data_IF_597413684398
#
_entry.id   IF_597413684398
#
_cell.length_a   1.000
_cell.length_b   1.000
_cell.length_c   1.000
_cell.angle_alpha   90.00
_cell.angle_beta   90.00
_cell.angle_gamma   90.00
#
_symmetry.space_group_name_H-M   'P 1'
#
loop_
_entity.id
_entity.type
_entity.pdbx_description
1 polymer ?
#
# COMPACT_ATOMS: atom_id res chain seq x y z
N UNK A 1 -0.20 12.50 -12.69
CA UNK A 1 0.30 11.93 -13.78
C UNK A 1 1.14 10.52 -13.19
N UNK A 2 0.44 9.49 -13.74
CA UNK A 2 1.15 7.88 -13.11
C UNK A 2 1.25 7.18 -14.77
N UNK A 3 2.40 7.92 -14.97
CA UNK A 3 2.94 7.08 -16.30
C UNK A 3 3.59 5.82 -15.93
N UNK A 4 3.06 4.83 -16.74
CA UNK A 4 3.22 3.61 -16.14
C UNK A 4 4.94 3.51 -16.53
N UNK A 5 5.55 2.65 -15.72
CA UNK A 5 7.19 2.63 -15.66
C UNK A 5 6.98 0.97 -16.38
N UNK A 6 8.11 0.91 -17.44
CA UNK A 6 8.29 -0.03 -18.34
C UNK A 6 8.92 -0.91 -17.38
N UNK A 7 8.93 -2.71 -17.10
CA UNK A 7 9.66 -3.44 -16.33
C UNK A 7 10.23 -3.97 -17.26
N UNK A 8 11.90 -4.28 -16.63
CA UNK A 8 13.12 -4.74 -17.70
C UNK A 8 12.42 -6.24 -18.15
N UNK A 9 12.63 -6.67 -19.51
CA UNK A 9 12.28 -8.19 -19.73
C UNK A 9 13.40 -8.89 -19.01
N UNK A 10 14.41 -8.73 -18.46
CA UNK A 10 15.50 -9.52 -17.82
C UNK A 10 14.42 -9.54 -16.28
N UNK A 11 14.09 -8.79 -15.95
CA UNK A 11 13.26 -9.15 -14.39
C UNK A 11 12.93 -10.24 -14.21
N UNK A 12 12.89 -10.82 -12.58
CA UNK A 12 12.26 -12.35 -12.65
C UNK A 12 11.06 -11.87 -11.94
N UNK A 13 10.23 -12.97 -11.87
CA UNK A 13 9.24 -13.28 -11.42
C UNK A 13 8.65 -14.47 -11.51
N UNK A 14 7.69 -15.25 -10.15
CA UNK A 14 7.36 -16.09 -10.18
C UNK A 14 5.93 -16.99 -10.79
N UNK A 15 6.44 -17.11 -11.57
CA UNK A 15 5.32 -17.71 -12.42
C UNK A 15 4.31 -18.88 -12.17
N UNK A 16 2.95 -18.54 -11.48
CA UNK A 16 2.33 -19.82 -10.99
C UNK A 16 1.98 -20.86 -11.57
N UNK A 17 1.37 -20.93 -13.39
CA UNK A 17 0.75 -21.87 -14.15
C UNK A 17 2.40 -22.69 -14.25
N UNK A 18 3.75 -22.07 -14.46
CA UNK A 18 4.85 -23.38 -14.82
C UNK A 18 5.87 -23.64 -13.17
N UNK A 19 5.03 -23.27 -12.20
CA UNK A 19 5.56 -23.15 -10.50
C UNK A 19 7.19 -22.97 -10.43
N UNK A 20 7.72 -22.10 -11.53
CA UNK A 20 9.29 -22.11 -11.79
C UNK A 20 9.00 -19.97 -11.39
N UNK A 21 10.55 -19.94 -11.42
CA UNK A 21 11.14 -18.77 -11.74
C UNK A 21 10.93 -18.15 -13.14
N UNK A 22 10.63 -17.10 -13.80
CA UNK A 22 11.39 -17.02 -15.32
C UNK A 22 11.67 -15.53 -15.71
N UNK A 23 11.74 -15.34 -16.41
CA UNK A 23 11.62 -13.70 -16.93
C UNK A 23 10.58 -13.04 -17.04
N UNK A 24 10.07 -11.89 -16.89
CA UNK A 24 8.83 -11.09 -16.94
C UNK A 24 8.09 -11.18 -18.78
N UNK A 25 7.25 -11.30 -18.98
CA UNK A 25 6.80 -11.26 -20.15
C UNK A 25 6.87 -10.20 -20.74
N UNK A 26 7.17 -10.26 -22.15
CA UNK A 26 7.67 -8.43 -23.07
C UNK A 26 6.68 -7.85 -22.43
N UNK A 27 6.92 -6.45 -22.62
CA UNK A 27 6.09 -5.40 -22.69
C UNK A 27 5.23 -5.42 -21.03
N UNK A 28 5.69 -6.04 -19.84
CA UNK A 28 5.09 -5.56 -18.83
C UNK A 28 5.09 -4.42 -18.28
N UNK A 29 4.81 -3.85 -17.68
CA UNK A 29 4.58 -2.47 -16.90
C UNK A 29 4.10 -2.71 -15.56
N UNK A 30 4.40 -1.49 -14.77
CA UNK A 30 4.01 -1.16 -13.48
C UNK A 30 3.86 -0.21 -12.92
N UNK A 31 2.86 0.37 -11.87
CA UNK A 31 2.38 1.31 -11.41
C UNK A 31 3.98 2.23 -10.78
N UNK A 32 4.73 0.93 -10.12
CA UNK A 32 6.12 1.65 -9.41
C UNK A 32 7.50 1.18 -9.91
N UNK A 33 8.65 1.37 -9.54
CA UNK A 33 10.20 0.40 -9.49
C UNK A 33 10.24 1.00 -7.86
N UNK A 34 10.63 0.07 -7.05
CA UNK A 34 11.15 0.57 -5.92
C UNK A 34 12.34 -0.33 -5.64
N UNK A 35 13.85 0.52 -5.10
CA UNK A 35 14.81 -0.07 -4.75
C UNK A 35 15.10 -0.27 -3.21
N UNK A 36 14.79 -1.82 -2.76
CA UNK A 36 15.07 -1.72 -1.04
C UNK A 36 16.52 -1.94 -1.43
N UNK A 37 17.15 -1.23 -0.30
CA UNK A 37 18.79 -1.22 0.36
C UNK A 37 18.39 -2.17 1.61
N UNK A 38 19.02 -3.24 1.67
CA UNK A 38 18.09 -4.30 3.20
C UNK A 38 19.54 -4.54 4.14
N UNK A 39 20.58 -3.46 3.14
CA UNK A 39 22.04 -3.94 4.52
C UNK A 39 21.59 -3.30 5.34
N UNK A 40 20.90 -2.24 5.72
CA UNK A 40 20.93 -2.46 7.46
C UNK A 40 19.83 -3.42 7.94
N UNK A 41 19.17 -4.15 7.73
CA UNK A 41 18.76 -5.70 8.13
C UNK A 41 20.16 -6.46 8.32
N UNK A 42 20.72 -6.95 6.98
CA UNK A 42 21.47 -8.17 6.69
C UNK A 42 23.01 -7.66 7.98
N UNK A 43 23.30 -6.42 7.64
CA UNK A 43 24.56 -6.41 9.04
C UNK A 43 24.25 -6.02 9.95
N UNK A 44 22.97 -6.06 10.82
CA UNK A 44 23.18 -5.53 12.22
C UNK A 44 21.97 -6.68 13.00
N UNK A 45 21.32 -7.53 11.94
CA UNK A 45 20.44 -8.40 12.64
C UNK A 45 20.60 -9.81 12.04
N UNK A 46 20.43 -10.78 12.73
CA UNK A 46 20.56 -12.12 12.92
C UNK A 46 19.42 -13.08 12.97
N UNK A 47 19.32 -14.20 12.76
CA UNK A 47 18.25 -15.30 12.69
C UNK A 47 18.48 -15.97 14.42
N UNK A 48 17.70 -15.68 15.45
CA UNK A 48 17.73 -16.84 16.43
C UNK A 48 18.45 -17.97 16.45
N UNK A 49 18.84 -18.58 15.27
CA UNK A 49 20.15 -19.43 15.20
C UNK A 49 21.51 -19.08 15.36
N UNK A 50 21.75 -17.89 15.35
CA UNK A 50 22.91 -16.82 14.43
C UNK A 50 23.26 -17.02 13.25
N UNK A 51 22.46 -17.63 12.50
CA UNK A 51 22.61 -17.51 10.50
C UNK A 51 22.23 -15.66 10.69
N UNK A 52 22.94 -15.33 9.91
CA UNK A 52 23.07 -14.13 8.72
C UNK A 52 21.76 -14.31 8.11
N UNK A 53 21.08 -13.09 7.99
CA UNK A 53 19.99 -12.72 7.07
C UNK A 53 20.40 -12.29 5.49
N UNK A 54 19.66 -12.69 4.34
CA UNK A 54 20.71 -12.85 3.52
C UNK A 54 19.65 -12.48 2.18
N UNK A 55 19.55 -11.94 1.14
CA UNK A 55 18.84 -11.69 -0.17
C UNK A 55 17.84 -13.59 -0.13
N UNK A 56 18.82 -14.20 0.25
CA UNK A 56 17.81 -16.08 -0.55
C UNK A 56 16.79 -15.85 0.48
N UNK A 57 16.79 -15.46 1.66
CA UNK A 57 15.85 -14.84 3.04
C UNK A 57 14.70 -14.84 2.55
N UNK A 58 14.62 -13.29 1.84
CA UNK A 58 13.74 -12.00 1.20
C UNK A 58 12.97 -13.36 0.15
N UNK A 59 13.74 -13.36 -0.86
CA UNK A 59 13.49 -14.62 -2.33
C UNK A 59 13.03 -15.85 -2.12
N UNK A 60 13.01 -15.95 -1.34
CA UNK A 60 12.29 -17.73 -0.76
C UNK A 60 11.36 -17.12 -0.08
N UNK A 61 10.92 -16.39 0.80
CA UNK A 61 9.47 -16.06 1.07
C UNK A 61 8.39 -15.38 0.23
N UNK A 62 9.25 -14.66 -0.61
CA UNK A 62 8.33 -14.47 -1.82
C UNK A 62 7.92 -15.61 -2.58
N UNK A 63 8.82 -16.86 -2.87
CA UNK A 63 8.47 -17.84 -3.46
C UNK A 63 7.69 -19.09 -2.38
N UNK A 64 7.75 -19.18 -1.13
CA UNK A 64 7.29 -20.27 -0.64
C UNK A 64 5.60 -19.71 -0.72
N UNK A 65 5.29 -18.42 -0.47
CA UNK A 65 3.91 -17.53 -0.03
C UNK A 65 3.54 -18.17 -1.66
N UNK A 66 4.35 -17.82 -2.92
CA UNK A 66 3.40 -17.62 -4.41
C UNK A 66 2.91 -18.99 -4.27
N UNK A 67 3.95 -20.57 -3.79
CA UNK A 67 3.83 -21.68 -4.30
C UNK A 67 2.23 -22.17 -3.17
N UNK A 68 2.35 -21.83 -2.00
CA UNK A 68 0.97 -22.18 -1.15
C UNK A 68 0.12 -21.55 -1.65
N UNK A 69 -0.42 -19.88 -2.68
CA UNK A 69 -1.16 -18.73 -2.64
C UNK A 69 -1.77 -19.20 -4.03
N UNK A 70 -0.67 -19.25 -4.97
CA UNK A 70 -1.10 -18.47 -6.80
C UNK A 70 -1.46 -19.86 -7.29
N UNK A 71 -1.09 -21.06 -6.80
CA UNK A 71 -1.64 -21.83 -7.75
C UNK A 71 -2.10 -23.53 -7.32
N UNK A 72 -3.17 -23.72 -6.96
CA UNK A 72 -4.18 -24.82 -6.94
C UNK A 72 -3.53 -26.30 -6.88
N UNK A 73 -2.93 -26.68 -8.07
CA UNK A 73 -2.42 -27.42 -7.99
C UNK A 73 -1.19 -27.76 -7.34
N UNK A 74 -0.33 -27.09 -6.94
CA UNK A 74 0.72 -27.27 -5.71
C UNK A 74 0.54 -28.09 -4.56
N UNK A 75 1.09 -29.06 -4.47
CA UNK A 75 1.58 -30.01 -3.26
C UNK A 75 1.00 -28.85 -1.94
N UNK A 76 1.81 -27.59 -1.86
CA UNK A 76 1.96 -27.33 -0.75
C UNK A 76 0.46 -25.82 -0.42
N UNK A 77 -0.09 -25.87 -1.43
CA UNK A 77 -1.87 -25.10 -1.68
C UNK A 77 -2.30 -24.67 -0.69
N UNK A 78 -2.47 -23.68 0.06
CA UNK A 78 -3.59 -23.12 0.89
C UNK A 78 -4.45 -22.15 0.77
N UNK A 79 -5.56 -22.60 1.02
CA UNK A 79 -6.80 -21.60 0.55
C UNK A 79 -6.69 -20.32 1.46
N UNK A 80 -6.73 -20.33 2.66
CA UNK A 80 -7.01 -19.52 3.78
C UNK A 80 -5.46 -18.56 3.42
N UNK A 81 -4.58 -19.25 2.97
CA UNK A 81 -3.09 -18.36 2.48
C UNK A 81 -3.07 -17.92 1.62
N UNK A 82 -3.76 -18.32 0.30
CA UNK A 82 -4.24 -17.58 -0.88
C UNK A 82 -4.92 -16.77 -0.95
N UNK A 83 -5.96 -16.49 0.24
CA UNK A 83 -6.82 -15.60 0.47
C UNK A 83 -6.10 -14.59 1.17
N UNK A 84 -4.80 -14.67 1.76
CA UNK A 84 -4.24 -13.64 2.68
C UNK A 84 -3.35 -12.86 2.01
N UNK A 85 -2.55 -14.09 1.20
CA UNK A 85 -1.39 -13.47 0.23
C UNK A 85 -1.68 -13.21 -1.42
N UNK A 86 -2.66 -14.02 -1.82
CA UNK A 86 -2.79 -14.12 -3.21
C UNK A 86 -3.19 -12.82 -3.66
N UNK A 87 -3.96 -11.65 -2.54
CA UNK A 87 -4.31 -10.25 -3.31
C UNK A 87 -2.64 -9.36 -3.67
N UNK A 88 -2.10 -9.46 -2.42
CA UNK A 88 -0.55 -9.03 -2.23
C UNK A 88 0.55 -9.29 -3.30
N UNK A 89 0.33 -10.46 -3.29
CA UNK A 89 1.51 -11.25 -4.50
C UNK A 89 1.20 -10.83 -6.08
N UNK A 90 0.04 -10.89 -5.96
CA UNK A 90 -0.64 -10.24 -7.66
C UNK A 90 -0.05 -8.97 -7.85
N UNK A 91 0.32 -7.97 -7.16
CA UNK A 91 0.60 -6.56 -7.25
C UNK A 91 2.15 -6.73 -7.83
N UNK A 92 3.01 -7.70 -7.74
CA UNK A 92 3.91 -7.91 -8.28
C UNK A 92 4.31 -7.90 -9.18
N UNK A 93 5.25 -7.21 -10.19
CA UNK A 93 5.05 -7.35 -11.56
C UNK A 93 6.83 -7.69 -12.11
N UNK A 94 6.98 -7.73 -10.83
CA UNK A 94 8.77 -8.64 -11.41
C UNK A 94 9.95 -7.92 -10.02
N UNK A 95 10.75 -8.32 -10.44
CA UNK A 95 12.01 -8.05 -9.19
C UNK A 95 13.19 -8.00 -10.13
N UNK A 96 14.69 -7.92 -9.38
CA UNK A 96 15.57 -7.80 -9.90
C UNK A 96 16.75 -7.97 -8.59
N UNK A 97 17.23 -8.45 -8.58
CA UNK A 97 18.36 -8.20 -7.50
C UNK A 97 19.75 -7.44 -7.88
N UNK A 98 19.79 -6.38 -7.34
CA UNK A 98 21.24 -5.20 -7.53
C UNK A 98 22.16 -5.62 -7.13
N UNK A 99 21.86 -6.27 -6.20
CA UNK A 99 23.42 -6.86 -5.41
C UNK A 99 23.12 -7.85 -4.30
N UNK A 100 24.28 -8.01 -3.18
CA UNK A 100 24.01 -8.91 -2.29
C UNK A 100 22.92 -8.04 -1.13
N UNK A 101 23.02 -7.19 -0.87
CA UNK A 101 22.11 -6.35 -0.25
C UNK A 101 20.95 -5.53 -0.89
N UNK A 102 20.94 -5.52 -2.18
CA UNK A 102 19.37 -4.36 -2.81
C UNK A 102 19.05 -5.31 -3.64
N UNK A 103 17.73 -4.86 -3.91
CA UNK A 103 17.12 -5.56 -4.79
C UNK A 103 15.59 -4.37 -5.36
N UNK A 104 15.77 -4.64 -6.49
CA UNK A 104 14.68 -3.69 -7.09
C UNK A 104 13.29 -4.40 -8.00
N UNK A 105 12.07 -3.71 -7.12
CA UNK A 105 10.92 -4.72 -7.35
C UNK A 105 10.04 -3.60 -8.17
N UNK A 106 8.83 -4.15 -8.85
CA UNK A 106 8.53 -3.47 -9.83
C UNK A 106 6.77 -4.32 -9.15
N UNK A 107 5.91 -3.18 -9.02
CA UNK A 107 4.66 -3.80 -8.58
C UNK A 107 3.68 -2.27 -8.86
N UNK A 108 2.22 -2.98 -8.35
CA UNK A 108 0.88 -2.17 -8.72
C UNK A 108 0.29 -2.00 -7.30
N UNK A 109 1.25 -1.79 -6.20
CA UNK A 109 0.36 -1.44 -5.05
C UNK A 109 0.55 -0.16 -5.35
N UNK A 110 -0.75 0.71 -4.74
CA UNK A 110 -1.20 2.04 -4.71
C UNK A 110 -1.46 2.66 -3.45
N UNK A 111 -1.05 3.61 -3.01
CA UNK A 111 -0.82 4.21 -2.07
C UNK A 111 -0.67 6.23 -2.70
N UNK A 112 -1.63 6.95 -2.23
CA UNK A 112 -1.28 8.16 -2.68
C UNK A 112 0.00 9.06 -1.99
N UNK A 113 0.72 8.31 -0.57
CA UNK A 113 1.66 8.57 -0.50
C UNK A 113 2.84 7.74 -0.88
N UNK A 114 3.73 7.78 -1.21
CA UNK A 114 4.85 6.75 -2.03
C UNK A 114 5.77 6.13 -0.79
N UNK A 115 6.03 6.38 0.59
CA UNK A 115 6.84 5.55 1.49
C UNK A 115 5.44 4.60 1.63
N UNK A 116 4.18 5.02 1.95
CA UNK A 116 3.31 3.96 2.19
C UNK A 116 3.34 3.09 0.86
N UNK A 117 3.21 3.35 0.06
CA UNK A 117 2.81 2.35 -1.80
C UNK A 117 4.16 1.63 -1.37
N UNK A 118 5.27 1.90 -1.69
CA UNK A 118 6.79 1.67 -1.57
C UNK A 118 6.83 0.35 -0.06
N UNK A 119 6.42 0.80 0.88
CA UNK A 119 6.51 -0.23 2.20
C UNK A 119 5.58 -1.10 1.81
N UNK A 120 4.22 -1.09 1.52
CA UNK A 120 2.91 -2.36 1.13
C UNK A 120 3.79 -2.77 -0.08
N UNK A 121 4.41 -2.49 -1.43
CA UNK A 121 4.81 -3.12 -2.23
C UNK A 121 5.59 -4.30 -1.44
N UNK A 122 6.89 -4.05 -0.72
CA UNK A 122 8.06 -5.01 -0.17
C UNK A 122 7.03 -5.68 0.69
N UNK A 123 5.80 -5.50 1.43
CA UNK A 123 5.35 -6.22 1.89
C UNK A 123 4.42 -7.47 1.28
N UNK A 124 4.10 -7.35 -0.18
CA UNK A 124 3.42 -8.00 -0.74
C UNK A 124 4.19 -8.79 -1.19
N UNK A 125 5.81 -8.50 -1.66
CA UNK A 125 6.67 -9.36 -1.63
C UNK A 125 7.31 -10.32 -0.64
N UNK A 126 7.43 -9.99 0.50
CA UNK A 126 7.55 -10.49 1.74
C UNK A 126 6.37 -10.55 2.61
N UNK A 127 5.27 -11.74 2.18
CA UNK A 127 4.15 -11.81 3.03
C UNK A 127 4.54 -12.12 4.30
N UNK A 128 4.92 -13.00 4.26
CA UNK A 128 5.13 -14.28 5.82
C UNK A 128 6.14 -13.29 6.78
N UNK A 129 6.96 -12.10 6.66
CA UNK A 129 7.68 -11.75 7.35
C UNK A 129 6.43 -10.42 8.15
N UNK A 130 5.37 -10.36 7.81
CA UNK A 130 4.76 -9.07 8.59
C UNK A 130 3.25 -9.31 8.61
N UNK A 131 2.64 -10.32 8.09
CA UNK A 131 1.06 -10.87 7.72
C UNK A 131 0.88 -11.42 9.51
N UNK A 132 -0.29 -10.45 9.95
CA UNK A 132 -0.91 -10.78 11.37
C UNK A 132 -1.30 -12.07 11.03
N UNK A 133 -0.90 -12.58 12.38
CA UNK A 133 -1.66 -14.01 12.98
C UNK A 133 -2.63 -14.69 12.19
N UNK A 134 -2.40 -15.82 11.98
CA UNK A 134 -2.34 -16.76 12.45
C UNK A 134 -0.63 -17.47 11.28
N UNK A 135 -0.16 -15.98 10.86
CA UNK A 135 0.73 -17.14 9.72
C UNK A 135 1.79 -16.33 9.98
N UNK A 136 2.19 -15.50 10.49
CA UNK A 136 3.49 -14.21 10.79
C UNK A 136 4.32 -15.04 11.11
N UNK A 137 5.83 -15.26 10.24
CA UNK A 137 6.68 -15.94 10.64
C UNK A 137 7.77 -15.38 9.85
N UNK A 138 8.71 -14.66 10.17
CA UNK A 138 9.62 -14.06 9.39
C UNK A 138 11.02 -14.92 9.97
N UNK A 139 11.34 -16.05 9.00
CA UNK A 139 11.80 -17.21 9.97
C UNK A 139 13.24 -17.62 8.15
N UNK A 140 14.43 -18.17 8.85
CA UNK A 140 15.27 -18.21 7.54
C UNK A 140 14.83 -19.49 6.42
N UNK A 141 15.38 -19.57 5.46
CA UNK A 141 14.68 -20.32 4.44
C UNK A 141 14.78 -21.27 4.61
N UNK A 142 15.83 -22.01 5.45
CA UNK A 142 15.99 -23.52 5.57
C UNK A 142 14.82 -23.81 6.65
N UNK A 143 14.29 -23.15 7.08
CA UNK A 143 13.49 -23.30 8.59
C UNK A 143 12.04 -24.17 6.95
N UNK A 144 11.60 -22.71 6.27
CA UNK A 144 11.19 -22.94 5.15
C UNK A 144 10.63 -24.22 4.40
N UNK A 145 12.25 -24.85 4.21
CA UNK A 145 12.23 -26.19 3.33
C UNK A 145 11.45 -27.20 4.48
N UNK A 146 12.41 -27.27 5.51
CA UNK A 146 11.56 -28.20 6.45
C UNK A 146 10.03 -28.45 6.90
N UNK A 147 9.33 -26.98 6.87
CA UNK A 147 8.05 -26.82 6.84
C UNK A 147 7.15 -26.99 5.50
N UNK A 148 7.42 -26.72 4.40
CA UNK A 148 7.44 -27.43 2.93
C UNK A 148 7.69 -28.51 2.79
N UNK A 149 8.21 -29.66 3.47
CA UNK A 149 8.05 -31.03 3.35
C UNK A 149 7.49 -31.65 4.01
N UNK A 150 6.86 -31.28 5.39
CA UNK A 150 5.93 -31.73 6.18
C UNK A 150 4.60 -31.61 5.95
N UNK A 151 4.41 -30.57 5.25
CA UNK A 151 2.75 -30.16 4.43
C UNK A 151 2.35 -30.79 2.93
N UNK A 152 3.92 -31.00 3.01
CA UNK A 152 3.67 -31.67 1.28
C UNK A 152 3.76 -33.39 1.33
N UNK A 153 4.31 -33.56 2.37
CA UNK A 153 3.79 -34.97 2.67
C UNK A 153 2.43 -34.87 3.82
N UNK A 154 1.87 -33.82 3.42
CA UNK A 154 0.22 -34.12 4.47
C UNK A 154 0.21 -34.42 6.12
N UNK A 155 1.58 -34.00 6.43
CA UNK A 155 1.59 -34.39 8.01
C UNK A 155 1.25 -32.77 8.52
N UNK A 156 0.59 -32.00 8.22
CA UNK A 156 0.38 -30.80 8.60
C UNK A 156 0.00 -30.22 7.37
N UNK A 157 -0.89 -28.86 7.65
CA UNK A 157 -1.37 -27.72 6.86
C UNK A 157 -0.50 -26.78 7.35
N UNK A 158 -0.87 -25.60 6.63
CA UNK A 158 -0.28 -24.14 6.73
C UNK A 158 -1.14 -23.60 7.59
N UNK A 159 -2.69 -23.48 7.48
CA UNK A 159 -3.74 -22.97 8.14
C UNK A 159 -4.52 -23.61 9.35
N UNK A 160 -4.95 -23.26 9.89
CA UNK A 160 -6.28 -24.05 10.74
C UNK A 160 -7.29 -24.42 9.50
N UNK A 161 -8.08 -24.16 8.98
CA UNK A 161 -8.79 -23.67 7.97
C UNK A 161 -8.51 -24.74 6.81
N UNK A 162 -7.30 -25.12 6.57
CA UNK A 162 -6.91 -26.18 5.92
C UNK A 162 -6.11 -27.35 6.58
N UNK A 163 -6.11 -27.36 7.79
CA UNK A 163 -5.99 -28.47 8.51
C UNK A 163 -6.95 -29.31 8.63
N UNK A 164 -8.55 -28.43 9.03
CA UNK A 164 -9.68 -28.99 9.55
C UNK A 164 -9.98 -29.58 8.14
N UNK A 165 -10.04 -28.84 7.19
CA UNK A 165 -10.59 -29.42 5.81
C UNK A 165 -10.08 -30.67 5.83
N UNK A 166 -9.03 -30.91 5.57
CA UNK A 166 -8.21 -32.02 5.57
C UNK A 166 -7.76 -33.49 6.59
N UNK A 167 -8.77 -32.99 7.58
CA UNK A 167 -8.80 -33.66 8.55
C UNK A 167 -7.20 -33.83 9.65
N UNK A 168 -6.15 -33.16 9.72
CA UNK A 168 -4.64 -33.42 10.06
C UNK A 168 -4.11 -32.13 10.78
N UNK A 169 -3.22 -32.50 11.44
CA UNK A 169 -2.89 -31.08 12.02
C UNK A 169 -2.31 -30.17 11.60
N UNK A 170 -2.75 -28.64 12.24
CA UNK A 170 -2.15 -27.78 11.71
C UNK A 170 -0.71 -27.00 11.99
N UNK A 171 -0.18 -27.17 11.81
CA UNK A 171 1.49 -26.52 11.65
C UNK A 171 2.06 -25.79 12.65
N UNK A 172 2.10 -26.62 14.21
CA UNK A 172 2.94 -26.12 15.02
C UNK A 172 4.45 -25.64 15.46
N UNK A 173 4.69 -24.70 15.33
CA UNK A 173 6.48 -24.37 15.54
C UNK A 173 6.76 -24.99 17.10
N UNK A 174 5.81 -25.20 17.85
CA UNK A 174 6.42 -25.49 19.43
C UNK A 174 5.83 -27.01 19.53
N UNK A 175 4.79 -27.29 18.79
CA UNK A 175 4.56 -29.02 19.07
C UNK A 175 5.79 -29.83 18.48
N UNK A 176 6.13 -30.41 20.00
CA UNK A 176 7.24 -32.02 19.72
C UNK A 176 7.04 -32.85 18.35
N UNK A 177 5.75 -32.88 18.46
CA UNK A 177 5.27 -33.60 16.78
C UNK A 177 6.40 -33.14 15.81
N UNK A 178 5.93 -31.74 15.63
CA UNK A 178 5.83 -31.47 14.46
C UNK A 178 7.07 -30.96 14.29
N UNK A 179 7.40 -30.17 15.04
CA UNK A 179 9.24 -30.11 15.78
C UNK A 179 9.77 -31.31 15.10
N UNK A 180 9.89 -32.36 15.71
CA UNK A 180 10.60 -33.75 14.90
C UNK A 180 10.08 -33.92 13.46
N UNK A 181 9.14 -33.78 13.25
CA UNK A 181 9.11 -33.81 11.61
C UNK A 181 10.07 -32.43 10.77
N UNK A 182 9.74 -31.32 11.19
CA UNK A 182 10.99 -30.33 10.58
C UNK A 182 12.53 -30.63 10.92
N UNK A 183 12.66 -31.32 11.55
CA UNK A 183 13.76 -31.83 12.12
C UNK A 183 14.32 -32.64 11.04
N UNK A 184 13.76 -33.67 10.53
CA UNK A 184 13.91 -35.00 9.90
C UNK A 184 13.78 -34.53 8.63
N UNK A 185 12.90 -33.37 8.18
CA UNK A 185 12.82 -32.90 6.51
C UNK A 185 14.31 -32.36 6.44
N UNK A 186 14.79 -31.17 7.54
CA UNK A 186 16.04 -30.32 7.72
C UNK A 186 17.31 -31.78 7.69
N UNK A 187 17.09 -32.71 8.30
CA UNK A 187 18.36 -34.34 8.17
C UNK A 187 18.14 -34.46 6.36
N UNK A 188 17.46 -34.67 6.25
CA UNK A 188 17.27 -34.93 4.55
C UNK A 188 18.18 -34.30 3.84
N UNK A 189 17.43 -32.41 4.22
CA UNK A 189 17.89 -32.04 2.79
C UNK A 189 19.48 -31.42 3.43
N UNK A 190 19.75 -31.45 4.65
CA UNK A 190 21.50 -31.25 5.15
C UNK A 190 22.14 -32.52 4.53
N UNK A 191 21.32 -33.82 3.98
CA UNK A 191 22.29 -34.69 4.08
C UNK A 191 22.24 -34.77 2.33
N UNK A 192 21.64 -34.40 1.55
CA UNK A 192 21.40 -33.78 0.18
C UNK A 192 22.25 -32.71 -0.19
N UNK A 193 22.84 -31.52 0.56
CA UNK A 193 23.01 -30.43 0.43
C UNK A 193 22.30 -29.75 -0.38
N UNK A 194 20.54 -29.80 -0.07
CA UNK A 194 19.87 -29.22 -0.32
C UNK A 194 19.50 -27.91 -0.96
N UNK A 195 19.47 -27.53 -2.07
CA UNK A 195 18.69 -26.37 -2.33
C UNK A 195 17.83 -25.60 -2.98
N UNK A 196 16.38 -25.00 -2.67
CA UNK A 196 15.62 -25.00 -3.51
C UNK A 196 15.94 -24.61 -4.61
N UNK A 197 15.12 -25.54 -6.08
CA UNK A 197 15.46 -25.24 -6.97
C UNK A 197 14.90 -23.84 -7.66
N UNK A 198 13.70 -23.21 -7.11
CA UNK A 198 13.58 -21.94 -7.30
C UNK A 198 14.64 -21.03 -6.72
N UNK A 199 15.27 -21.03 -5.53
CA UNK A 199 17.14 -20.32 -5.08
C UNK A 199 17.91 -20.58 -6.83
N UNK A 200 18.00 -21.67 -6.75
CA UNK A 200 18.48 -21.97 -8.09
C UNK A 200 18.60 -21.54 -9.36
N UNK A 201 17.38 -21.73 -10.00
CA UNK A 201 16.69 -20.56 -10.73
C UNK A 201 17.15 -19.32 -10.97
N UNK A 202 16.81 -18.32 -9.52
CA UNK A 202 16.93 -17.28 -9.71
C UNK A 202 18.75 -16.88 -9.33
N UNK A 203 19.25 -17.66 -9.12
CA UNK A 203 21.03 -17.51 -8.97
C UNK A 203 21.47 -17.70 -10.50
N UNK A 204 20.42 -18.53 -11.74
CA UNK A 204 20.52 -18.92 -13.33
C UNK A 204 20.92 -18.05 -13.50
N UNK A 205 19.08 -17.12 -13.65
CA UNK A 205 18.60 -16.04 -14.50
C UNK A 205 19.11 -14.54 -13.53
N UNK A 206 19.67 -14.69 -12.95
CA UNK A 206 20.04 -13.00 -12.24
C UNK A 206 21.89 -13.15 -12.49
N UNK A 207 22.12 -14.07 -12.55
CA UNK A 207 23.85 -13.86 -12.63
C UNK A 207 24.47 -13.81 -11.31
N UNK A 208 23.71 -13.64 -10.45
CA UNK A 208 24.08 -13.51 -9.00
C UNK A 208 24.05 -15.07 -8.03
N UNK A 209 25.18 -15.39 -7.20
CA UNK A 209 25.29 -16.41 -5.90
C UNK A 209 24.25 -15.70 -4.88
N UNK A 210 23.33 -16.44 -4.46
CA UNK A 210 22.51 -16.45 -3.29
C UNK A 210 22.80 -17.54 -2.11
N UNK A 211 23.31 -18.43 -2.81
CA UNK A 211 23.44 -19.86 -1.82
C UNK A 211 24.35 -20.48 -2.71
N UNK A 212 25.51 -20.70 -1.50
CA UNK A 212 26.40 -21.93 -2.07
C UNK A 212 26.18 -23.01 -1.23
N UNK A 213 26.11 -24.14 -1.59
CA UNK A 213 26.43 -26.04 -0.86
C UNK A 213 26.90 -25.87 0.68
N UNK A 214 27.92 -25.19 0.82
CA UNK A 214 28.47 -24.69 2.35
C UNK A 214 27.10 -24.14 3.19
N UNK A 215 26.71 -22.86 2.92
CA UNK A 215 26.20 -22.70 3.39
C UNK A 215 24.46 -22.81 4.03
N UNK A 216 23.86 -23.17 2.67
CA UNK A 216 23.03 -24.43 2.43
C UNK A 216 23.17 -25.51 3.80
N UNK A 217 24.40 -26.15 3.37
CA UNK A 217 24.60 -27.14 5.25
C UNK A 217 24.83 -26.31 6.26
N UNK A 218 25.58 -25.60 6.28
CA UNK A 218 25.73 -25.05 7.92
C UNK A 218 24.39 -24.04 8.50
N UNK A 219 23.30 -23.62 7.18
CA UNK A 219 22.30 -23.27 7.58
C UNK A 219 21.12 -24.52 8.57
N UNK A 220 21.23 -25.57 7.39
CA UNK A 220 20.75 -27.03 8.23
C UNK A 220 20.84 -27.10 9.69
N UNK A 221 22.15 -27.38 9.33
CA UNK A 221 22.75 -27.44 10.55
C UNK A 221 22.62 -26.63 12.29
N UNK A 222 22.63 -25.11 11.64
CA UNK A 222 22.20 -24.33 12.58
C UNK A 222 20.55 -24.31 13.04
N UNK A 223 19.78 -24.34 12.53
CA UNK A 223 18.34 -24.14 12.67
C UNK A 223 18.19 -26.14 13.15
N UNK A 224 18.93 -27.14 13.21
CA UNK A 224 18.61 -28.34 13.64
C UNK A 224 19.03 -28.09 14.94
N UNK A 225 20.17 -27.54 14.91
CA UNK A 225 20.32 -27.17 16.68
C UNK A 225 20.08 -26.52 17.46
N UNK A 226 19.40 -25.25 17.38
CA UNK A 226 18.25 -24.57 17.82
C UNK A 226 17.40 -25.21 18.28
N UNK A 227 16.63 -26.18 16.82
CA UNK A 227 15.21 -26.47 17.49
C UNK A 227 15.49 -28.36 18.52
N UNK A 228 16.73 -28.85 18.53
CA UNK A 228 17.03 -29.78 19.23
C UNK A 228 16.96 -29.08 20.83
N UNK A 229 18.23 -27.45 20.68
CA UNK A 229 18.13 -26.83 22.25
C UNK A 229 17.39 -26.68 22.61
N UNK A 230 16.39 -25.53 22.06
CA UNK A 230 15.39 -25.17 22.59
C UNK A 230 13.82 -25.84 22.64
N UNK A 231 13.89 -26.90 22.02
CA UNK A 231 12.95 -27.78 21.51
C UNK A 231 10.96 -27.51 21.04
N UNK A 232 11.48 -26.02 20.10
CA UNK A 232 10.40 -25.50 19.13
C UNK A 232 11.76 -25.04 17.99
N UNK A 233 10.79 -24.51 17.14
CA UNK A 233 11.19 -23.88 15.44
C UNK A 233 11.84 -22.46 15.25
N UNK A 234 10.66 -21.73 16.28
CA UNK A 234 10.64 -20.29 16.52
C UNK A 234 12.04 -19.57 15.96
N UNK A 235 12.58 -20.03 15.00
CA UNK A 235 14.01 -19.03 14.29
C UNK A 235 13.71 -17.84 13.83
N UNK A 236 12.88 -17.27 14.86
CA UNK A 236 12.53 -15.60 13.93
C UNK A 236 13.99 -14.82 13.91
N UNK A 237 13.75 -13.34 13.72
CA UNK A 237 14.65 -11.95 13.74
C UNK A 237 14.30 -11.18 15.03
N UNK A 238 13.70 -11.68 15.62
CA UNK A 238 12.81 -10.80 16.37
C UNK A 238 13.71 -10.62 18.25
N UNK A 239 13.52 -9.24 18.97
CA UNK A 239 13.81 -8.97 19.87
C UNK A 239 13.74 -10.08 20.79
N UNK A 240 13.76 -11.35 20.71
CA UNK A 240 13.25 -12.38 21.91
C UNK A 240 13.19 -13.84 21.31
N UNK A 241 13.67 -14.72 21.92
CA UNK A 241 14.15 -15.76 21.45
C UNK A 241 13.08 -16.99 22.48
N UNK A 242 12.41 -17.93 21.96
CA UNK A 242 11.65 -18.55 22.97
C UNK A 242 12.26 -19.78 23.28
N UNK A 243 13.16 -19.99 24.70
CA UNK A 243 13.89 -20.81 25.42
C UNK A 243 13.31 -21.94 26.09
N UNK A 244 11.87 -22.15 26.12
CA UNK A 244 11.59 -23.21 27.00
C UNK A 244 9.72 -22.81 26.83
N UNK A 245 9.07 -24.05 26.36
CA UNK A 245 7.23 -24.00 26.15
C UNK A 245 6.86 -25.01 26.73
N UNK A 246 5.89 -24.69 28.06
CA UNK A 246 4.78 -25.57 28.41
C UNK A 246 3.53 -25.45 28.78
N UNK A 247 2.38 -25.58 27.72
CA UNK A 247 1.27 -25.64 27.85
C UNK A 247 0.79 -26.28 28.51
N UNK A 248 1.27 -27.52 28.97
CA UNK A 248 0.65 -28.63 29.92
C UNK A 248 1.01 -28.09 31.06
N UNK A 249 1.94 -27.31 31.53
CA UNK A 249 2.37 -26.90 33.07
C UNK A 249 1.24 -26.26 34.49
N UNK A 250 1.19 -26.24 35.29
CA UNK A 250 0.61 -25.66 36.34
C UNK A 250 1.40 -24.34 37.26
N UNK A 251 1.55 -23.22 36.53
CA UNK A 251 0.92 -22.86 35.53
C UNK A 251 1.38 -22.84 33.96
N UNK A 252 0.59 -22.81 32.59
CA UNK A 252 0.93 -23.29 31.55
C UNK A 252 2.23 -22.24 31.35
N UNK A 253 3.47 -21.82 30.67
CA UNK A 253 4.66 -20.61 30.57
C UNK A 253 5.08 -21.21 29.18
N UNK A 254 5.59 -19.81 28.89
CA UNK A 254 6.46 -19.53 28.03
C UNK A 254 7.83 -19.03 28.46
N UNK A 255 8.94 -19.29 28.10
CA UNK A 255 10.46 -18.59 28.38
C UNK A 255 10.90 -18.15 27.54
N UNK A 256 11.21 -16.47 27.22
CA UNK A 256 11.41 -15.64 26.38
C UNK A 256 12.76 -15.25 27.35
N UNK A 257 13.67 -15.25 25.99
CA UNK A 257 15.31 -14.31 26.93
C UNK A 257 15.33 -13.42 25.08
N UNK A 258 15.91 -12.38 25.92
CA UNK A 258 16.51 -11.13 24.82
C UNK A 258 17.18 -11.78 23.91
N UNK A 259 17.29 -11.42 22.62
CA UNK A 259 18.20 -12.04 21.65
C UNK A 259 19.32 -11.88 21.76
N UNK A 260 20.25 -11.82 21.56
CA UNK A 260 21.66 -11.29 21.18
C UNK A 260 22.06 -11.14 20.05
N UNK A 261 21.16 -10.94 18.90
CA UNK A 261 21.24 -10.74 17.92
C UNK A 261 19.96 -9.77 17.15
N UNK A 262 20.06 -9.25 17.90
CA UNK A 262 18.46 -8.09 17.51
C UNK A 262 19.21 -6.70 17.86
N UNK A 263 19.35 -6.22 16.80
CA UNK A 263 20.18 -4.82 17.00
C UNK A 263 19.18 -3.48 16.40
N UNK A 264 18.25 -3.44 15.99
CA UNK A 264 17.38 -2.63 15.41
C UNK A 264 17.24 -1.44 16.39
N UNK A 265 17.68 -0.16 16.22
CA UNK A 265 17.45 1.00 16.52
C UNK A 265 16.15 1.70 16.28
N UNK A 266 15.03 1.73 16.23
CA UNK A 266 14.20 2.34 16.06
C UNK A 266 14.63 3.91 15.56
N UNK A 267 14.58 4.21 14.16
CA UNK A 267 14.67 5.99 13.91
C UNK A 267 14.00 6.97 14.90
N UNK A 268 15.47 7.32 15.27
CA UNK A 268 14.32 8.70 16.33
C UNK A 268 12.70 9.40 15.99
N UNK A 269 12.78 9.06 14.77
CA UNK A 269 11.42 9.96 14.10
C UNK A 269 10.53 9.03 14.28
N UNK A 270 10.84 7.25 14.29
CA UNK A 270 9.52 6.54 15.27
C UNK A 270 8.73 6.67 16.47
N UNK A 271 10.22 7.35 17.56
CA UNK A 271 9.58 7.79 18.61
C UNK A 271 9.06 9.34 18.14
N UNK A 272 8.96 9.80 17.76
CA UNK A 272 8.31 11.35 17.53
C UNK A 272 6.60 11.16 17.58
N UNK A 273 6.38 12.28 18.60
CA UNK A 273 4.73 11.99 18.74
C UNK A 273 4.19 12.94 17.63
N UNK A 274 3.17 11.83 17.25
CA UNK A 274 2.24 11.69 15.73
C UNK A 274 1.10 13.97 15.70
N UNK A 275 1.56 13.71 14.68
CA UNK A 275 0.73 15.17 14.93
C UNK A 275 -0.59 14.93 13.81
N UNK A 276 -2.08 15.71 13.88
CA UNK A 276 -3.01 16.16 13.27
C UNK A 276 -2.29 17.26 11.81
N UNK A 277 -2.80 16.76 11.19
CA UNK A 277 -2.57 18.18 10.31
C UNK A 277 -3.82 18.68 9.92
N UNK A 278 -4.02 20.22 10.20
CA UNK A 278 -5.17 20.87 9.18
C UNK A 278 -4.13 21.79 8.11
N UNK A 279 -5.37 22.08 7.07
CA UNK A 279 -4.70 23.17 5.89
C UNK A 279 -5.96 23.74 6.03
N UNK A 280 -5.44 25.11 5.64
CA UNK A 280 -6.45 26.54 5.14
C UNK A 280 -5.86 27.10 4.40
N UNK A 281 -7.09 27.44 3.22
CA UNK A 281 -6.63 28.41 1.87
C UNK A 281 -7.62 29.47 2.11
N UNK A 282 -7.35 30.34 1.99
CA UNK A 282 -8.16 31.35 2.01
C UNK A 282 -8.72 31.57 -0.03
N UNK A 283 -9.84 31.04 -0.21
CA UNK A 283 -10.06 30.97 -1.52
C UNK A 283 -10.70 32.20 -1.81
N UNK A 284 -10.83 33.14 -2.97
CA UNK A 284 -11.89 34.50 -3.13
C UNK A 284 -12.57 33.78 -4.04
N UNK A 285 -13.75 34.90 -3.81
CA UNK A 285 -14.74 34.39 -5.01
C UNK A 285 -15.01 33.81 -5.91
N UNK A 286 -13.96 34.39 -6.94
CA UNK A 286 -13.80 34.08 -8.41
C UNK A 286 -12.33 34.23 -8.09
N UNK A 287 -11.53 33.59 -9.50
CA UNK A 287 -9.98 33.34 -9.48
C UNK A 287 -9.88 33.32 -11.01
N UNK A 288 -8.71 33.81 -11.80
CA UNK A 288 -8.09 34.51 -12.86
C UNK A 288 -7.45 33.01 -13.47
N UNK A 289 -7.29 32.60 -14.71
CA UNK A 289 -5.96 31.96 -14.68
C UNK A 289 -5.05 31.79 -14.67
N UNK A 290 -3.67 31.28 -14.21
CA UNK A 290 -2.48 31.75 -13.74
C UNK A 290 -2.43 32.34 -12.35
N UNK A 291 -3.55 32.56 -11.58
CA UNK A 291 -3.62 33.28 -10.11
C UNK A 291 -2.73 32.19 -9.14
N UNK A 292 -2.13 32.66 -8.38
CA UNK A 292 -1.86 31.84 -7.19
C UNK A 292 -2.51 31.94 -5.83
N UNK A 293 -2.65 30.74 -5.56
CA UNK A 293 -3.39 31.05 -3.92
C UNK A 293 -2.20 30.41 -2.97
N UNK A 294 -2.50 31.08 -2.00
CA UNK A 294 -1.54 30.98 -0.54
C UNK A 294 -2.02 30.56 0.14
N UNK A 295 -2.02 28.78 0.92
CA UNK A 295 -2.16 28.32 2.11
C UNK A 295 -1.22 28.10 2.96
N UNK A 296 -2.11 27.53 3.85
CA UNK A 296 -1.25 26.92 5.86
C UNK A 296 -1.68 26.27 5.73
N UNK A 297 -0.39 24.74 6.49
CA UNK A 297 -0.69 23.89 7.43
C UNK A 297 -0.17 24.27 8.36
N UNK A 298 -1.06 23.73 9.97
CA UNK A 298 -1.19 23.65 11.05
C UNK A 298 -1.06 21.97 11.68
N UNK A 299 0.12 21.77 12.31
CA UNK A 299 0.10 20.28 12.93
C UNK A 299 0.13 20.91 14.21
N UNK A 300 -1.27 19.62 15.03
CA UNK A 300 -1.25 19.14 16.19
C UNK A 300 -0.80 17.97 17.05
N UNK A 301 0.22 17.98 17.78
CA UNK A 301 0.68 17.20 17.94
C UNK A 301 -0.67 16.22 19.11
N UNK A 302 -0.74 15.33 19.20
CA UNK A 302 -1.07 13.98 19.81
C UNK A 302 -1.60 14.11 21.20
N UNK A 303 -2.43 14.57 21.80
CA UNK A 303 -2.98 14.83 23.22
C UNK A 303 -2.29 16.26 23.35
N UNK A 304 -2.20 16.97 22.29
CA UNK A 304 -2.58 18.63 22.73
C UNK A 304 -3.91 19.13 21.90
N UNK A 305 -4.04 20.76 22.53
CA UNK A 305 -5.19 21.53 21.54
C UNK A 305 -4.52 22.35 20.85
N UNK A 306 -3.14 22.66 20.83
CA UNK A 306 -2.47 23.75 20.29
C UNK A 306 -1.80 23.75 18.58
N UNK A 307 -1.93 23.93 17.69
CA UNK A 307 -1.91 24.23 16.23
C UNK A 307 -0.46 24.93 16.00
N UNK A 308 0.23 24.15 15.65
CA UNK A 308 1.28 25.35 15.43
C UNK A 308 1.73 25.02 13.74
N UNK A 309 1.82 26.34 12.91
CA UNK A 309 2.60 26.56 11.57
C UNK A 309 3.66 25.43 11.23
N UNK A 310 3.48 24.68 10.24
CA UNK A 310 4.79 23.28 10.41
C UNK A 310 5.01 23.41 8.72
N UNK A 311 6.47 23.31 8.77
CA UNK A 311 7.74 23.29 7.79
C UNK A 311 7.60 22.54 7.24
N UNK A 312 8.15 21.83 5.80
CA UNK A 312 8.36 20.82 5.31
C UNK A 312 7.57 19.44 5.14
N UNK A 313 6.54 20.27 5.30
CA UNK A 313 5.29 19.33 4.98
C UNK A 313 4.89 19.28 3.90
N UNK A 314 4.52 17.78 3.15
CA UNK A 314 4.70 17.48 1.73
C UNK A 314 2.99 18.14 1.63
N UNK A 315 2.38 18.60 0.88
CA UNK A 315 1.34 19.10 -0.21
C UNK A 315 1.33 18.96 -1.29
N UNK A 316 0.12 17.76 -1.54
CA UNK A 316 -0.86 17.42 -2.22
C UNK A 316 -1.74 18.00 -3.11
N UNK A 317 -1.72 18.33 -3.71
CA UNK A 317 -3.08 19.35 -4.29
C UNK A 317 -3.56 19.12 -5.91
N UNK A 318 -4.64 18.76 -5.91
CA UNK A 318 -5.34 18.15 -6.83
C UNK A 318 -6.46 19.34 -7.48
N UNK A 319 -6.50 19.26 -8.79
CA UNK A 319 -7.66 20.58 -9.45
C UNK A 319 -8.24 19.48 -10.51
N UNK A 320 -9.64 19.97 -9.98
CA UNK A 320 -10.78 18.39 -10.48
C UNK A 320 -11.25 19.14 -10.87
N UNK A 321 -12.49 18.62 -11.90
CA UNK A 321 -13.83 18.84 -12.42
C UNK A 321 -14.64 18.48 -11.20
N UNK A 322 -15.93 19.30 -11.46
CA UNK A 322 -16.78 18.81 -10.60
C UNK A 322 -17.43 17.27 -10.60
N UNK A 323 -17.55 16.72 -11.38
CA UNK A 323 -17.25 15.15 -11.69
C UNK A 323 -16.21 14.37 -10.99
N UNK A 324 -15.68 14.88 -10.33
CA UNK A 324 -14.31 14.32 -9.74
C UNK A 324 -13.30 14.12 -10.61
N UNK A 325 -13.39 14.36 -11.44
CA UNK A 325 -12.11 14.17 -13.15
C UNK A 325 -10.91 15.14 -12.50
N UNK A 326 -9.26 14.36 -12.34
CA UNK A 326 -8.07 14.81 -12.15
C UNK A 326 -7.86 15.80 -13.51
N UNK A 327 -7.66 17.19 -13.51
CA UNK A 327 -7.20 17.93 -14.51
C UNK A 327 -5.94 18.02 -14.20
N UNK A 328 -5.04 18.37 -12.56
CA UNK A 328 -3.44 18.50 -12.73
C UNK A 328 -3.61 18.24 -11.25
N UNK A 329 -1.95 17.63 -10.62
CA UNK A 329 -1.90 16.93 -9.70
C UNK A 329 -0.43 17.60 -9.50
N UNK A 330 -0.44 18.95 -8.65
CA UNK A 330 1.24 19.22 -7.78
C UNK A 330 1.45 18.84 -6.60
N UNK A 331 2.70 18.74 -6.01
CA UNK A 331 2.96 18.69 -5.04
C UNK A 331 3.84 19.42 -4.52
N UNK A 332 3.90 20.20 -3.34
CA UNK A 332 4.99 21.18 -2.83
C UNK A 332 5.62 20.82 -1.38
N UNK A 333 6.32 21.53 -1.09
CA UNK A 333 6.54 21.59 0.23
C UNK A 333 6.56 22.88 1.41
N UNK A 334 5.97 22.91 2.40
CA UNK A 334 5.35 24.07 3.21
C UNK A 334 6.81 24.70 3.72
N UNK A 335 7.04 26.40 3.25
CA UNK A 335 8.00 26.94 3.63
C UNK A 335 8.09 27.13 5.18
N UNK A 336 9.20 27.58 5.96
CA UNK A 336 8.88 27.89 7.70
C UNK A 336 8.31 28.33 8.20
N UNK A 337 7.09 29.18 8.11
CA UNK A 337 6.21 29.72 8.58
C UNK A 337 4.75 28.50 8.06
N UNK A 338 4.71 27.41 7.68
CA UNK A 338 3.79 26.43 7.05
C UNK A 338 2.88 26.72 6.16
N UNK A 339 3.72 27.60 5.08
CA UNK A 339 2.92 27.91 4.14
C UNK A 339 3.28 27.42 2.43
N UNK A 340 1.97 27.20 1.76
CA UNK A 340 2.27 26.54 0.80
C UNK A 340 1.27 27.73 -0.79
N UNK A 341 2.20 27.46 -1.80
CA UNK A 341 1.19 28.00 -2.79
C UNK A 341 0.61 27.23 -4.07
N UNK A 342 -0.26 27.73 -4.50
CA UNK A 342 -0.84 26.53 -5.73
C UNK A 342 -1.40 27.99 -6.72
N UNK A 343 -0.45 27.79 -8.06
CA UNK A 343 -0.94 28.09 -9.21
C UNK A 343 -1.91 27.59 -10.18
N UNK A 344 -2.83 28.34 -10.47
CA UNK A 344 -3.93 27.76 -11.29
C UNK A 344 -3.10 27.99 -12.95
N UNK A 345 -3.37 26.62 -13.63
CA UNK A 345 -3.40 26.66 -14.50
C UNK A 345 -3.66 27.75 -15.69
N UNK A 346 -2.46 28.17 -16.36
CA UNK A 346 -2.66 29.18 -17.56
C UNK A 346 -3.97 29.34 -18.81
N UNK A 347 -3.72 28.26 -19.02
CA UNK A 347 -4.75 27.34 -19.90
C UNK A 347 -6.27 26.87 -19.67
N UNK A 348 -6.27 26.58 -18.29
CA UNK A 348 -7.22 26.60 -17.68
C UNK A 348 -8.71 27.34 -18.18
N UNK A 349 -10.25 26.83 -18.67
CA UNK A 349 -11.25 27.64 -19.07
C UNK A 349 -12.15 27.98 -17.94
N UNK A 350 -13.05 29.09 -18.28
CA UNK A 350 -14.07 29.65 -17.58
C UNK A 350 -14.90 28.71 -17.01
N UNK A 351 -15.05 28.61 -15.28
CA UNK A 351 -15.80 27.35 -14.61
C UNK A 351 -15.84 27.18 -13.57
N UNK A 352 -16.76 26.56 -13.08
CA UNK A 352 -16.50 25.62 -11.22
C UNK A 352 -15.33 24.30 -11.30
N UNK A 353 -14.94 24.18 -10.28
CA UNK A 353 -13.55 23.61 -10.28
C UNK A 353 -13.50 22.87 -8.82
N UNK A 354 -13.04 21.85 -8.64
CA UNK A 354 -12.85 21.63 -7.08
C UNK A 354 -10.98 21.32 -6.49
N UNK A 355 -10.60 22.16 -6.10
CA UNK A 355 -9.20 22.19 -5.29
C UNK A 355 -8.95 20.98 -4.18
N UNK A 356 -8.85 19.66 -4.48
CA UNK A 356 -8.30 18.90 -3.09
C UNK A 356 -7.40 19.32 -2.51
N UNK A 357 -6.95 19.31 -1.24
CA UNK A 357 -5.48 19.69 -0.53
C UNK A 357 -5.38 18.64 0.36
N UNK A 358 -4.31 17.93 0.63
CA UNK A 358 -3.83 16.63 1.31
C UNK A 358 -2.54 16.97 1.78
N UNK A 359 -2.31 17.15 3.32
CA UNK A 359 -0.91 17.25 4.08
C UNK A 359 -0.64 16.50 4.30
N UNK A 360 0.94 15.99 4.30
CA UNK A 360 1.04 15.07 5.39
C UNK A 360 2.69 14.87 5.38
N UNK A 361 3.27 14.18 6.49
CA UNK A 361 4.56 14.08 6.88
C UNK A 361 4.82 12.40 7.83
N UNK A 362 5.95 12.22 7.96
CA UNK A 362 6.45 11.41 8.44
C UNK A 362 5.72 10.79 10.14
N UNK A 363 5.77 12.10 10.67
CA UNK A 363 4.77 12.45 11.72
C UNK A 363 2.71 11.77 11.69
N UNK A 364 1.99 12.50 10.36
CA UNK A 364 0.94 12.55 10.26
C UNK A 364 -0.09 11.52 11.02
N UNK A 365 -0.85 11.30 12.22
CA UNK A 365 -1.68 10.43 11.96
C UNK A 365 -2.80 9.93 11.19
N UNK A 366 -2.95 11.34 10.44
CA UNK A 366 -4.26 10.55 9.51
C UNK A 366 -4.01 12.20 8.24
N UNK A 367 -4.37 11.28 7.12
CA UNK A 367 -4.23 12.76 6.01
C UNK A 367 -5.67 12.41 5.42
N UNK A 368 -6.20 13.91 5.87
CA UNK A 368 -7.24 14.03 5.93
C UNK A 368 -7.75 15.22 4.18
N UNK A 369 -8.03 14.64 2.94
CA UNK A 369 -7.93 15.66 2.22
C UNK A 369 -8.83 17.17 2.12
N UNK A 370 -8.81 18.21 2.07
CA UNK A 370 -9.75 19.69 2.66
C UNK A 370 -9.98 20.04 1.31
N UNK A 371 -11.27 20.11 0.75
CA UNK A 371 -12.08 20.17 -0.82
C UNK A 371 -12.64 21.97 -0.72
N UNK A 372 -11.70 22.41 -1.84
CA UNK A 372 -12.00 23.90 -1.76
C UNK A 372 -12.85 23.51 -3.20
N UNK A 373 -14.12 24.74 -3.67
CA UNK A 373 -14.68 25.48 -4.81
C UNK A 373 -14.19 26.63 -5.42
N UNK A 374 -13.60 26.69 -6.72
CA UNK A 374 -12.65 27.47 -7.19
C UNK A 374 -13.78 28.01 -8.56
N UNK A 375 -13.82 29.22 -8.57
CA UNK A 375 -14.80 29.58 -9.88
C UNK A 375 -13.59 30.23 -10.53
N UNK A 376 -13.51 29.99 -11.79
CA UNK A 376 -12.73 30.68 -12.83
C UNK A 376 -13.32 31.71 -13.56
N UNK A 377 -12.96 33.03 -13.41
CA UNK A 377 -13.14 34.04 -14.60
C UNK A 377 -12.77 33.99 -16.17
N UNK A 378 -12.99 34.70 -17.01
CA UNK A 378 -12.08 34.87 -18.00
C UNK A 378 -11.29 35.98 -18.15
N UNK A 379 -9.98 35.85 -18.48
CA UNK A 379 -9.17 36.30 -18.11
C UNK A 379 -8.98 37.91 -18.64
N UNK A 380 -9.16 38.87 -18.04
CA UNK A 380 -9.82 40.40 -18.62
C UNK A 380 -8.27 40.59 -19.73
N UNK A 381 -8.69 40.21 -20.67
CA UNK A 381 -7.29 41.23 -22.14
C UNK A 381 -7.44 42.04 -22.06
N UNK A 382 -6.56 43.79 -21.60
CA UNK A 382 -6.95 44.73 -21.22
C UNK A 382 -6.19 45.20 -22.64
N UNK A 383 -7.27 44.87 -23.79
CA UNK A 383 -6.24 45.67 -25.30
C UNK A 383 -6.65 46.89 -24.97
N UNK A 384 -5.18 47.75 -24.71
CA UNK A 384 -4.67 49.27 -24.76
C UNK A 384 -5.14 49.60 -26.41
N UNK A 385 -6.13 50.07 -26.75
CA UNK A 385 -6.19 50.51 -27.31
C UNK A 385 -6.02 52.39 -27.31
N UNK A 386 -4.24 52.23 -28.26
CA UNK A 386 -4.12 53.77 -28.79
C UNK A 386 -4.84 54.61 -30.18
N UNK A 387 -6.13 54.99 -29.13
CA UNK A 387 -6.62 55.88 -30.32
C UNK A 387 -5.80 57.08 -30.88
N UNK A 388 -5.59 57.21 -31.97
CA UNK A 388 -4.79 58.78 -32.47
C UNK A 388 -6.16 59.44 -33.09
N UNK A 389 -5.98 60.89 -32.19
CA UNK A 389 -7.55 61.76 -32.27
C UNK A 389 -6.96 62.37 -33.69
N UNK A 390 -8.04 61.82 -34.82
CA UNK A 390 -7.75 62.56 -36.45
C UNK A 390 -9.30 63.16 -35.98
N UNK A 391 -9.30 64.62 -36.17
CA UNK A 391 -10.26 65.77 -35.90
C UNK A 391 -10.96 65.75 -37.38
N UNK A 392 -11.89 65.48 -37.34
CA UNK A 392 -12.82 65.79 -38.84
C UNK A 392 -14.42 65.91 -38.27
N UNK A 393 -14.37 67.00 -39.15
CA UNK A 393 -16.03 68.08 -38.45
C UNK A 393 -16.90 67.87 -39.61
N UNK A 394 -17.84 66.91 -39.45
CA UNK A 394 -19.79 67.52 -40.00
C UNK A 394 -20.75 66.42 -39.18
N UNK A 395 -21.14 67.91 -38.61
CA UNK A 395 -22.75 68.57 -38.68
C UNK A 395 -23.76 66.87 -39.04
N UNK A 396 -24.18 66.80 -37.45
CA UNK A 396 -25.68 66.61 -37.02
C UNK A 396 -26.54 65.14 -38.17
N UNK A 397 -27.40 64.73 -37.38
CA UNK A 397 -28.79 64.19 -37.58
C UNK A 397 -29.23 63.63 -35.66
N UNK A 398 -29.98 64.18 -35.32
CA UNK A 398 -31.02 63.59 -34.36
C UNK A 398 -31.94 62.41 -34.68
N UNK A 399 -31.47 61.65 -33.88
CA UNK A 399 -32.86 60.08 -33.85
C UNK A 399 -32.57 59.59 -32.03
N UNK A 400 -33.82 60.34 -31.59
CA UNK A 400 -33.81 59.78 -30.34
C UNK A 400 -34.99 58.85 -30.47
N UNK A 401 -34.31 57.18 -29.18
CA UNK A 401 -35.77 56.48 -28.79
C UNK A 401 -34.70 56.06 -27.50
N UNK A 402 -35.39 56.24 -26.76
CA UNK A 402 -35.82 55.60 -25.04
C UNK A 402 -36.19 54.39 -24.51
N UNK A 403 -35.94 53.57 -23.76
CA UNK A 403 -36.33 52.58 -23.05
C UNK A 403 -35.13 51.97 -22.22
N UNK A 404 -34.97 53.05 -20.83
CA UNK A 404 -35.87 52.53 -19.34
C UNK A 404 -35.86 50.86 -18.89
N UNK A 405 -35.18 50.65 -18.39
CA UNK A 405 -34.70 49.43 -17.43
C UNK A 405 -35.97 48.80 -16.66
N UNK A 406 -35.96 47.56 -16.36
CA UNK A 406 -36.58 46.97 -15.14
C UNK A 406 -36.38 45.63 -14.96
N UNK A 407 -35.43 46.05 -13.69
CA UNK A 407 -35.37 45.18 -13.29
C UNK A 407 -36.48 43.83 -12.47
N UNK A 408 -35.72 42.64 -12.36
CA UNK A 408 -37.07 41.52 -11.67
C UNK A 408 -37.39 40.35 -12.01
N UNK A 409 -36.84 39.52 -12.31
CA UNK A 409 -37.94 38.02 -11.86
C UNK A 409 -36.40 36.77 -11.95
N UNK A 410 -35.78 36.71 -10.40
CA UNK A 410 -35.49 35.25 -10.07
C UNK A 410 -36.57 35.12 -9.29
N UNK A 411 -36.78 33.32 -9.28
CA UNK A 411 -37.95 32.61 -8.79
C UNK A 411 -38.73 31.72 -9.64
N UNK A 412 -37.89 31.15 -10.62
CA UNK A 412 -38.62 30.33 -11.12
C UNK A 412 -38.23 28.95 -11.89
N UNK A 413 -36.62 28.90 -11.05
CA UNK A 413 -35.63 27.76 -11.22
C UNK A 413 -35.34 26.81 -10.35
N UNK A 414 -36.07 25.87 -9.75
CA UNK A 414 -36.05 26.00 -8.39
C UNK A 414 -37.12 24.24 -8.41
N UNK A 415 -38.26 24.47 -9.56
CA UNK A 415 -39.00 23.21 -8.98
C UNK A 415 -38.58 22.52 -10.84
N UNK A 416 -37.76 22.87 -11.55
CA UNK A 416 -37.61 21.77 -12.84
C UNK A 416 -36.07 21.01 -12.33
N UNK A 417 -35.64 21.19 -11.08
CA UNK A 417 -34.30 20.39 -11.08
C UNK A 417 -34.72 19.22 -10.24
N UNK A 418 -35.41 19.39 -9.46
CA UNK A 418 -36.36 17.95 -8.43
C UNK A 418 -36.65 17.03 -9.44
N UNK A 419 -37.70 17.53 -10.52
CA UNK A 419 -37.77 16.56 -11.41
C UNK A 419 -36.90 15.60 -12.00
N UNK A 420 -35.77 16.10 -12.47
CA UNK A 420 -34.49 15.61 -13.11
C UNK A 420 -34.08 14.14 -12.23
N UNK A 421 -33.62 14.62 -10.86
CA UNK A 421 -33.14 13.79 -10.21
C UNK A 421 -33.74 12.33 -10.03
N UNK A 422 -35.14 12.25 -9.71
CA UNK A 422 -36.00 11.56 -9.26
C UNK A 422 -35.70 10.32 -10.73
N UNK A 423 -35.70 10.90 -11.76
CA UNK A 423 -35.95 10.06 -13.09
C UNK A 423 -34.51 9.22 -13.53
N UNK A 424 -33.42 10.13 -12.83
CA UNK A 424 -32.02 9.25 -12.87
C UNK A 424 -31.70 8.50 -12.54
N UNK A 425 -32.39 8.44 -11.17
CA UNK A 425 -32.06 7.69 -9.88
C UNK A 425 -32.66 6.26 -10.01
N UNK A 426 -34.04 6.46 -11.25
CA UNK A 426 -35.33 4.87 -11.26
C UNK A 426 -34.51 4.37 -11.93
N UNK A 427 -33.78 4.81 -13.22
CA UNK A 427 -33.18 4.33 -14.32
C UNK A 427 -31.80 3.32 -14.30
N UNK A 428 -31.34 3.82 -12.67
CA UNK A 428 -29.65 3.13 -12.21
C UNK A 428 -29.96 2.00 -11.92
N UNK A 429 -31.13 1.98 -10.73
CA UNK A 429 -31.41 0.96 -10.03
C UNK A 429 -32.02 -0.64 -11.11
N UNK A 430 -32.75 -0.06 -12.40
CA UNK A 430 -33.46 -1.03 -12.84
C UNK A 430 -32.33 -1.95 -13.81
N UNK A 431 -31.11 -1.66 -13.74
CA UNK A 431 -29.88 -2.21 -14.59
C UNK A 431 -29.21 -2.83 -14.15
N UNK A 432 -29.00 -2.87 -12.50
CA UNK A 432 -28.47 -3.66 -11.75
C UNK A 432 -28.30 -4.69 -11.36
N UNK A 433 -29.70 -5.14 -11.41
CA UNK A 433 -30.65 -6.60 -11.11
C UNK A 433 -30.41 -7.46 -11.67
N UNK A 434 -29.29 -7.94 -12.93
CA UNK A 434 -29.41 -9.04 -13.25
C UNK A 434 -28.05 -10.01 -13.25
N UNK A 435 -26.96 -10.02 -12.19
CA UNK A 435 -26.50 -10.32 -11.44
C UNK A 435 -26.88 -11.05 -9.86
N UNK A 436 -27.21 -12.60 -10.23
CA UNK A 436 -27.75 -12.70 -8.74
C UNK A 436 -27.15 -13.05 -7.79
N UNK A 437 -25.28 -12.69 -7.94
CA UNK A 437 -24.66 -13.17 -6.76
C UNK A 437 -24.42 -11.57 -5.76
N UNK A 438 -24.69 -11.04 -6.34
CA UNK A 438 -24.64 -9.65 -5.25
C UNK A 438 -25.88 -9.31 -4.29
N UNK A 439 -27.02 -10.13 -4.45
CA UNK A 439 -28.50 -9.50 -3.69
C UNK A 439 -27.66 -9.56 -2.20
N UNK A 440 -27.38 -10.88 -2.01
CA UNK A 440 -27.28 -11.12 0.43
C UNK A 440 -27.16 -10.07 0.46
N UNK A 441 -25.13 -9.70 -0.13
CA UNK A 441 -24.39 -8.52 0.32
C UNK A 441 -25.35 -6.95 0.17
N UNK A 442 -25.52 -6.98 -0.75
CA UNK A 442 -26.23 -5.13 -0.54
C UNK A 442 -27.26 -4.79 0.22
N UNK A 443 -28.73 -6.68 0.33
CA UNK A 443 -29.32 -6.40 1.37
C UNK A 443 -28.90 -6.08 2.87
N UNK A 444 -28.07 -7.13 3.35
CA UNK A 444 -27.33 -6.94 4.57
C UNK A 444 -26.76 -5.02 4.62
N UNK A 445 -26.58 -4.91 3.29
CA UNK A 445 -25.61 -3.46 3.86
C UNK A 445 -26.65 -2.83 4.12
N UNK A 446 -27.32 -2.66 3.01
CA UNK A 446 -28.83 -1.89 3.65
C UNK A 446 -29.55 -1.78 4.85
N UNK A 447 -30.09 -3.23 5.06
CA UNK A 447 -30.37 -3.31 6.92
C UNK A 447 -29.40 -2.44 7.64
N UNK A 448 -28.28 -2.42 7.47
CA UNK A 448 -27.17 -2.15 8.31
C UNK A 448 -27.33 -0.27 8.45
N UNK A 449 -27.49 -0.01 6.98
CA UNK A 449 -27.80 1.86 6.77
C UNK A 449 -29.10 2.07 7.69
N UNK A 450 -30.09 1.06 7.14
CA UNK A 450 -31.15 1.59 7.75
C UNK A 450 -31.71 1.68 9.42
N UNK A 451 -31.03 0.49 9.81
CA UNK A 451 -30.16 0.51 11.44
C UNK A 451 -29.51 1.72 12.00
N UNK A 452 -28.53 2.06 10.69
CA UNK A 452 -27.99 3.19 12.15
C UNK A 452 -28.23 4.47 11.28
N UNK A 453 -29.25 4.86 10.68
CA UNK A 453 -29.99 5.91 10.73
C UNK A 453 -31.03 5.96 11.52
N UNK A 454 -31.56 4.96 11.83
CA UNK A 454 -32.34 4.43 12.84
C UNK A 454 -32.30 5.08 14.29
N UNK A 455 -31.11 4.31 14.26
CA UNK A 455 -30.50 5.07 15.62
C UNK A 455 -29.59 6.46 15.76
N UNK A 456 -29.23 7.43 14.82
CA UNK A 456 -29.11 8.39 14.74
C UNK A 456 -30.21 9.11 15.10
N UNK A 457 -31.47 8.62 14.40
CA UNK A 457 -33.03 9.76 14.71
C UNK A 457 -33.63 9.57 16.22
N UNK A 458 -33.22 8.45 16.49
CA UNK A 458 -33.33 8.33 18.39
C UNK A 458 -32.84 8.99 19.03
N UNK A 459 -31.44 9.64 18.30
CA UNK A 459 -30.48 10.50 19.60
C UNK A 459 -30.64 11.80 19.94
N UNK A 460 -32.14 12.20 19.13
CA UNK A 460 -32.14 13.94 18.69
C UNK A 460 -33.40 13.65 19.76
#
# INVERSE_FOLDING_TARGET
NSSAVKVPTNALWWNPSKQAVTYVSPNTTAQMAVIYNLAPLFNNDKWADGQSITMADIIYQYIIASEMSLNSSNPIYDSEASSAYGPGLQTIKGFKIINSTAIEIWGNDWFFDPNVAATGLFLAFNPLGYAEEPYAGYFPWQLYVGMKDVVAEGKAAWSEGAAQSKGIDWLNLVSPTDVGYIISALQNASAMTYIPQSLIQVEKLSNITLVTPQQALAGYQAAISFMKTYGNAMIGDGPFILVAWNPSASPPYAKLVKSPYFHLIPPTQALSLPEMFSVSLSVPPTVSPGETLVGTVMGTPAGTTTSQPTPNTTVVLELLYPNGTVISSTRELTNSSGQFAFTLPSDILPGSYLLSISAYQNTSILINPVTYTIVVTPAITTTTTTSTTTSTSTTTTVTTTSSVSTVTSVISSVSTVTSIISSVITSTITKAVSNVGYIAAIIVLVIIIIVLVALLLRRR
#
